data_IF_078529926041
#
_entry.id   IF_078529926041
#
_cell.length_a   1.000
_cell.length_b   1.000
_cell.length_c   1.000
_cell.angle_alpha   90.00
_cell.angle_beta   90.00
_cell.angle_gamma   90.00
#
_symmetry.space_group_name_H-M   'P 1'
#
loop_
_entity.id
_entity.type
_entity.pdbx_description
1 polymer ?
#
# COMPACT_ATOMS: atom_id res chain seq x y z
N UNK A 1 16.61 -15.67 -6.05
CA UNK A 1 15.88 -14.31 -5.64
C UNK A 1 15.49 -14.05 -4.14
N UNK A 2 15.51 -13.27 -3.70
CA UNK A 2 14.97 -12.32 -2.26
C UNK A 2 15.70 -13.48 -0.85
N UNK A 3 17.54 -12.94 -1.74
CA UNK A 3 18.30 -13.68 -0.68
C UNK A 3 19.00 -12.55 0.00
N UNK A 4 18.52 -11.62 0.98
CA UNK A 4 18.77 -10.60 1.34
C UNK A 4 18.25 -11.05 2.61
N UNK A 5 16.76 -11.56 2.65
CA UNK A 5 15.98 -11.54 4.00
C UNK A 5 17.06 -12.59 4.95
N UNK A 6 17.61 -13.37 4.19
CA UNK A 6 18.05 -15.10 4.91
C UNK A 6 19.92 -13.68 5.79
N UNK A 7 20.30 -13.06 5.61
CA UNK A 7 21.40 -12.95 6.14
C UNK A 7 20.38 -11.85 7.55
N UNK A 8 19.65 -11.94 7.77
CA UNK A 8 19.24 -11.19 9.18
C UNK A 8 18.82 -12.45 9.85
N UNK A 9 18.62 -13.96 9.30
CA UNK A 9 18.36 -14.98 10.32
C UNK A 9 19.54 -15.30 11.06
N UNK A 10 19.17 -15.39 12.44
CA UNK A 10 20.09 -15.43 13.62
C UNK A 10 19.79 -16.14 14.79
N UNK A 11 20.18 -16.43 15.87
CA UNK A 11 20.04 -16.81 17.24
C UNK A 11 19.35 -16.03 17.78
N UNK A 12 19.11 -15.14 17.69
CA UNK A 12 18.31 -13.83 18.26
C UNK A 12 17.14 -13.31 17.21
N UNK A 13 17.25 -13.47 15.78
CA UNK A 13 16.08 -12.97 15.01
C UNK A 13 15.44 -14.38 14.03
N UNK A 14 14.63 -15.11 14.85
CA UNK A 14 13.71 -16.12 13.96
C UNK A 14 12.91 -15.78 12.81
N UNK A 15 11.93 -14.59 13.35
CA UNK A 15 10.55 -14.33 12.31
C UNK A 15 11.18 -12.77 12.13
N UNK A 16 10.63 -12.63 10.73
CA UNK A 16 10.72 -11.55 10.28
C UNK A 16 9.31 -11.19 9.61
N UNK A 17 8.55 -9.63 10.03
CA UNK A 17 7.84 -8.77 9.63
C UNK A 17 7.92 -7.99 8.13
N UNK A 18 7.76 -8.41 7.06
CA UNK A 18 7.74 -7.36 5.74
C UNK A 18 6.12 -6.85 5.91
N UNK A 19 6.89 -5.25 5.45
CA UNK A 19 5.90 -4.32 5.25
C UNK A 19 6.21 -3.40 3.69
N UNK A 20 4.73 -3.20 3.62
CA UNK A 20 4.77 -2.57 2.05
C UNK A 20 3.49 -1.81 1.67
N UNK A 21 3.16 -0.72 1.32
CA UNK A 21 2.37 0.56 0.68
C UNK A 21 1.88 0.16 -0.46
N UNK A 22 0.54 0.31 -0.98
CA UNK A 22 0.05 0.66 -1.98
C UNK A 22 -0.96 2.18 -1.99
N UNK A 23 -0.43 2.63 -3.18
CA UNK A 23 -1.69 3.57 -3.19
C UNK A 23 -0.95 5.10 -2.94
N UNK A 24 0.41 5.65 -2.44
CA UNK A 24 1.22 6.82 -1.91
C UNK A 24 0.88 8.20 -2.96
N UNK A 25 0.68 7.79 -4.37
CA UNK A 25 0.93 8.76 -5.79
C UNK A 25 -0.58 9.16 -6.31
N UNK A 26 -1.64 8.47 -6.22
CA UNK A 26 -3.11 8.77 -6.63
C UNK A 26 -3.94 9.59 -5.95
N UNK A 27 -4.47 10.48 -6.76
CA UNK A 27 -5.21 11.34 -6.30
C UNK A 27 -6.08 11.36 -5.99
N UNK A 28 -6.82 10.07 -5.82
CA UNK A 28 -7.98 9.74 -5.19
C UNK A 28 -7.80 7.96 -4.36
N UNK A 29 -8.48 7.92 -3.80
CA UNK A 29 -9.24 6.52 -2.62
C UNK A 29 -7.66 6.54 -1.52
N UNK A 30 -7.84 5.53 -0.75
CA UNK A 30 -6.66 5.46 0.40
C UNK A 30 -5.75 5.13 -0.25
N UNK A 31 -4.66 5.07 1.18
CA UNK A 31 -3.12 4.20 1.17
C UNK A 31 -3.94 3.36 1.46
N UNK A 32 -3.08 1.99 1.22
CA UNK A 32 -3.21 0.79 2.19
C UNK A 32 -1.38 0.30 2.59
N UNK A 33 -1.79 -0.41 3.51
CA UNK A 33 -0.59 -1.30 3.73
C UNK A 33 -0.82 -2.46 4.40
N UNK A 34 0.17 -3.41 3.90
CA UNK A 34 0.06 -4.97 4.42
C UNK A 34 1.37 -5.52 5.26
N UNK A 35 0.97 -6.22 6.05
CA UNK A 35 2.71 -6.54 7.44
C UNK A 35 2.41 -8.40 6.66
N UNK A 36 3.33 -9.22 6.53
CA UNK A 36 3.83 -10.07 6.27
C UNK A 36 4.54 -11.05 6.99
N UNK A 37 4.50 -12.17 7.68
CA UNK A 37 4.84 -12.96 8.66
C UNK A 37 5.33 -14.02 8.01
N UNK A 38 6.22 -14.84 7.50
CA UNK A 38 6.14 -16.26 6.96
C UNK A 38 7.11 -17.20 8.09
N UNK A 39 6.95 -18.65 7.89
CA UNK A 39 7.64 -19.07 8.69
C UNK A 39 9.26 -19.08 8.39
N UNK A 40 10.54 -19.13 8.79
CA UNK A 40 11.99 -19.00 8.97
C UNK A 40 12.03 -20.25 7.46
N UNK A 41 12.59 -19.22 6.30
CA UNK A 41 13.76 -20.07 5.80
C UNK A 41 12.32 -20.18 4.56
N UNK A 42 11.01 -19.60 4.55
CA UNK A 42 9.81 -20.08 3.57
C UNK A 42 10.37 -19.58 2.22
N UNK A 43 9.94 -20.37 0.99
CA UNK A 43 10.33 -20.27 -0.11
C UNK A 43 9.17 -20.58 -1.07
N UNK A 44 8.47 -19.89 -1.97
CA UNK A 44 7.59 -19.22 -2.96
C UNK A 44 8.69 -18.53 -4.05
N UNK A 45 9.27 -19.16 -5.18
CA UNK A 45 9.77 -18.32 -6.14
C UNK A 45 8.62 -17.08 -7.44
N UNK A 46 7.32 -17.47 -7.05
CA UNK A 46 6.11 -16.96 -7.98
C UNK A 46 6.09 -15.58 -7.14
N UNK A 47 6.33 -15.37 -5.88
CA UNK A 47 6.19 -14.45 -4.60
C UNK A 47 7.41 -13.32 -5.49
N UNK A 48 6.78 -12.37 -5.82
CA UNK A 48 7.78 -10.99 -6.64
C UNK A 48 7.30 -9.85 -6.10
N UNK A 49 8.60 -8.70 -6.83
CA UNK A 49 7.77 -7.25 -7.29
C UNK A 49 6.07 -7.29 -7.73
N UNK A 50 5.38 -7.03 -7.13
CA UNK A 50 4.33 -6.91 -7.76
C UNK A 50 3.74 -6.17 -8.88
N UNK A 51 4.57 -4.93 -9.28
CA UNK A 51 4.42 -4.73 -10.49
C UNK A 51 4.90 -5.30 -11.86
N UNK A 52 5.46 -6.71 -11.51
CA UNK A 52 5.91 -7.76 -12.56
C UNK A 52 4.64 -8.39 -12.25
N UNK A 53 4.28 -8.59 -11.94
CA UNK A 53 3.20 -9.57 -11.66
C UNK A 53 1.90 -9.41 -12.90
N UNK A 54 1.39 -10.43 -13.51
CA UNK A 54 -0.07 -9.90 -13.92
C UNK A 54 -0.96 -9.63 -12.63
N UNK A 55 -2.43 -9.31 -13.04
CA UNK A 55 -3.61 -9.49 -11.81
C UNK A 55 -4.53 -10.32 -11.60
N UNK A 56 -4.37 -11.05 -12.33
CA UNK A 56 -4.69 -12.48 -12.27
C UNK A 56 -3.61 -13.40 -11.31
N UNK A 57 -2.55 -12.95 -11.60
CA UNK A 57 -1.35 -13.88 -10.58
C UNK A 57 -1.09 -12.96 -9.10
N UNK A 58 -0.95 -11.96 -9.15
CA UNK A 58 -1.81 -11.41 -7.79
C UNK A 58 -2.72 -11.61 -7.53
N UNK A 59 -3.84 -11.85 -7.95
CA UNK A 59 -5.08 -12.13 -7.07
C UNK A 59 -4.96 -13.90 -6.41
N UNK A 60 -4.49 -14.66 -7.85
CA UNK A 60 -4.00 -15.89 -7.05
C UNK A 60 -2.95 -16.37 -5.38
N UNK A 61 -1.65 -15.28 -5.87
CA UNK A 61 -1.18 -15.06 -4.73
C UNK A 61 -1.71 -14.44 -3.37
N UNK A 62 -2.30 -13.88 -3.59
CA UNK A 62 -3.19 -12.97 -2.54
C UNK A 62 -3.72 -13.96 -1.54
N UNK A 63 -4.47 -15.26 -2.45
CA UNK A 63 -4.90 -16.20 -1.13
C UNK A 63 -4.04 -17.28 -0.52
N UNK A 64 -2.87 -17.11 -1.56
CA UNK A 64 -1.39 -18.21 -1.64
C UNK A 64 -0.52 -17.80 0.04
N UNK A 65 -0.59 -16.19 -0.08
CA UNK A 65 0.00 -15.47 0.78
C UNK A 65 -0.35 -15.27 2.50
N UNK A 66 -2.58 -15.64 2.06
CA UNK A 66 -3.08 -15.38 3.26
C UNK A 66 -3.25 -16.96 3.93
N UNK A 67 -2.71 -17.80 3.27
CA UNK A 67 -3.07 -19.50 3.65
C UNK A 67 -1.28 -19.51 4.33
N UNK A 68 -0.56 -18.84 3.43
CA UNK A 68 1.11 -19.36 4.32
C UNK A 68 1.92 -19.16 5.06
N UNK A 69 1.34 -17.47 5.16
CA UNK A 69 1.98 -16.47 6.23
C UNK A 69 1.32 -17.27 7.87
N UNK A 70 2.66 -17.18 8.72
CA UNK A 70 2.06 -17.50 9.88
C UNK A 70 1.17 -16.56 10.93
N UNK A 71 0.91 -15.19 9.90
CA UNK A 71 0.29 -14.05 10.46
C UNK A 71 0.50 -12.80 8.94
N UNK A 72 -0.56 -12.33 9.02
CA UNK A 72 -0.61 -11.17 8.16
C UNK A 72 -1.38 -10.24 8.69
N UNK A 73 -1.54 -8.80 8.28
CA UNK A 73 -2.20 -7.49 8.28
C UNK A 73 -2.37 -6.56 7.56
N UNK A 74 -3.35 -6.20 6.94
CA UNK A 74 -3.68 -5.17 6.08
C UNK A 74 -5.10 -4.11 6.75
N UNK A 75 -4.17 -2.69 6.64
CA UNK A 75 -5.04 -1.50 6.95
C UNK A 75 -4.56 -0.44 5.78
N UNK A 76 -5.56 0.50 6.00
CA UNK A 76 -5.81 1.68 5.12
C UNK A 76 -6.62 2.56 6.05
N UNK A 77 -5.68 3.99 5.26
CA UNK A 77 -6.16 5.20 5.65
C UNK A 77 -6.94 6.15 4.79
N UNK A 78 -7.70 7.27 4.79
CA UNK A 78 -8.66 6.89 3.55
C UNK A 78 -8.43 8.47 3.26
N UNK A 79 -8.70 9.02 1.99
CA UNK A 79 -8.56 10.34 1.77
C UNK A 79 -8.61 11.29 2.73
N UNK A 80 -9.12 11.97 3.38
CA UNK A 80 -9.03 12.69 4.73
C UNK A 80 -8.61 12.98 5.71
N UNK A 81 -7.78 11.41 6.13
CA UNK A 81 -6.97 11.03 6.97
C UNK A 81 -5.57 11.42 6.60
N UNK A 82 -5.15 11.38 4.72
CA UNK A 82 -4.06 11.60 4.12
C UNK A 82 -3.82 12.65 4.27
N UNK A 83 -5.16 13.79 4.08
CA UNK A 83 -4.91 15.26 3.83
C UNK A 83 -5.13 15.85 5.11
N UNK A 84 -4.96 15.36 6.59
CA UNK A 84 -4.97 15.41 7.89
C UNK A 84 -3.32 15.36 8.57
N UNK A 85 -2.61 14.38 7.76
CA UNK A 85 -1.67 13.75 8.39
C UNK A 85 -0.33 14.33 7.23
N UNK A 86 -0.70 14.24 5.81
CA UNK A 86 0.01 14.36 4.57
C UNK A 86 0.30 12.92 4.38
N UNK A 87 0.90 12.38 2.94
CA UNK A 87 1.34 11.68 2.68
C UNK A 87 2.11 10.32 3.25
N UNK A 88 3.32 11.38 3.56
CA UNK A 88 4.32 10.48 4.21
C UNK A 88 4.03 10.03 5.66
N UNK A 89 3.34 10.91 6.57
CA UNK A 89 3.21 10.17 7.84
C UNK A 89 1.44 9.15 7.62
N UNK A 90 1.03 9.65 7.27
CA UNK A 90 -0.09 8.59 6.42
C UNK A 90 -0.22 7.21 6.40
N UNK A 91 1.31 6.97 5.78
CA UNK A 91 2.34 5.78 5.38
C UNK A 91 2.54 5.27 6.35
N UNK A 92 3.42 5.86 7.30
CA UNK A 92 3.92 5.33 8.34
C UNK A 92 2.76 4.72 9.45
N UNK A 93 1.64 5.59 9.56
CA UNK A 93 0.66 5.06 10.66
C UNK A 93 -0.02 4.06 10.04
N UNK A 94 -0.36 3.84 8.71
CA UNK A 94 -1.35 2.63 8.24
C UNK A 94 -0.13 1.47 7.94
N UNK A 95 1.11 1.44 7.88
CA UNK A 95 1.92 0.36 8.05
C UNK A 95 2.18 -0.08 9.85
N UNK A 96 1.89 1.18 10.83
CA UNK A 96 2.02 0.68 12.16
C UNK A 96 0.48 0.00 12.66
N UNK A 97 -0.62 0.05 11.66
CA UNK A 97 -1.71 -0.68 11.91
C UNK A 97 -2.03 -1.35 11.36
N UNK A 98 -0.89 -1.65 10.22
CA UNK A 98 -1.25 -3.33 9.32
C UNK A 98 0.06 -4.27 10.38
N UNK A 99 0.97 -3.75 10.94
CA UNK A 99 1.78 -4.58 11.69
C UNK A 99 1.41 -5.12 13.02
N UNK A 100 0.11 -4.06 14.05
CA UNK A 100 -0.07 -4.55 14.57
C UNK A 100 -1.61 -5.39 15.10
N UNK A 101 -1.86 -6.16 13.62
CA UNK A 101 -2.70 -7.03 13.17
C UNK A 101 -2.01 -8.75 13.42
N UNK A 102 -0.40 -8.34 13.65
CA UNK A 102 0.40 -9.72 13.38
C UNK A 102 0.24 -10.40 15.17
N UNK A 103 -0.26 -11.42 15.50
CA UNK A 103 -0.26 -11.97 16.53
C UNK A 103 0.61 -12.91 16.67
N UNK A 104 1.47 -13.34 15.89
CA UNK A 104 2.58 -14.27 16.43
C UNK A 104 3.58 -13.49 16.90
N UNK A 105 4.81 -13.98 17.71
CA UNK A 105 5.89 -12.77 18.12
C UNK A 105 6.67 -12.78 16.87
N UNK A 106 7.05 -11.28 16.82
CA UNK A 106 8.35 -11.48 15.78
C UNK A 106 10.16 -10.63 16.35
N UNK A 107 10.85 -10.73 15.70
CA UNK A 107 12.24 -9.96 15.95
C UNK A 107 12.58 -9.00 14.96
N UNK A 108 12.21 -9.18 13.93
CA UNK A 108 12.60 -7.69 13.09
C UNK A 108 11.40 -7.24 12.52
N UNK A 109 11.28 -5.94 11.56
CA UNK A 109 10.57 -6.01 11.02
C UNK A 109 11.35 -5.22 9.60
N UNK A 110 10.97 -5.62 8.46
CA UNK A 110 11.66 -4.73 7.00
C UNK A 110 10.73 -3.97 6.56
N UNK A 111 11.02 -3.41 6.34
CA UNK A 111 9.83 -2.03 5.53
C UNK A 111 10.40 -1.79 4.31
N UNK A 112 9.96 -1.29 3.31
CA UNK A 112 10.19 -0.78 1.29
C UNK A 112 10.56 0.73 1.53
N UNK A 113 12.19 0.62 2.29
CA UNK A 113 12.15 2.08 2.11
C UNK A 113 12.00 3.19 3.27
N UNK A 114 10.29 2.84 3.99
CA UNK A 114 9.88 3.39 5.39
C UNK A 114 10.57 3.26 6.50
N UNK A 115 11.31 4.47 7.33
CA UNK A 115 11.51 4.67 8.15
C UNK A 115 10.43 4.43 9.26
N UNK A 116 10.23 3.22 10.11
CA UNK A 116 9.31 3.27 11.36
C UNK A 116 9.61 3.55 12.59
N UNK A 117 9.33 3.93 13.67
CA UNK A 117 9.55 3.71 15.36
C UNK A 117 8.22 2.58 15.63
N UNK A 118 9.40 1.99 16.34
CA UNK A 118 8.85 0.91 17.04
C UNK A 118 9.20 0.05 18.33
N UNK A 119 8.99 -0.49 18.92
CA UNK A 119 9.61 -1.06 19.80
C UNK A 119 10.70 -1.77 19.66
N UNK A 120 10.20 -2.85 18.71
CA UNK A 120 10.98 -3.83 17.80
C UNK A 120 11.84 -3.09 16.63
N UNK A 121 13.26 -3.83 16.26
CA UNK A 121 14.17 -2.93 15.18
C UNK A 121 13.58 -2.99 14.15
N UNK A 122 13.55 -1.84 13.31
CA UNK A 122 13.20 -2.17 12.10
C UNK A 122 14.38 -1.51 11.22
N UNK A 123 14.34 -2.39 10.23
CA UNK A 123 15.23 -2.14 9.01
C UNK A 123 14.32 -1.90 7.74
N UNK A 124 14.78 -0.47 7.19
CA UNK A 124 14.14 0.04 5.89
C UNK A 124 15.28 -0.49 4.97
N UNK A 125 14.56 -1.04 3.84
CA UNK A 125 15.29 -1.83 2.71
C UNK A 125 14.68 -0.90 1.62
N UNK A 126 15.83 -0.04 0.87
CA UNK A 126 15.01 0.31 -0.71
C UNK A 126 15.02 -1.04 -1.32
N UNK A 127 13.88 -0.76 -2.27
CA UNK A 127 13.55 -2.28 -2.94
C UNK A 127 13.47 -3.40 -2.56
N UNK A 128 13.03 -3.22 -1.33
CA UNK A 128 12.75 -4.29 -0.32
C UNK A 128 12.02 -5.76 -0.88
N UNK A 129 10.25 -5.17 -1.70
CA UNK A 129 10.19 -5.78 -2.56
C UNK A 129 10.69 -6.52 -3.40
N UNK A 130 11.75 -6.46 -3.95
CA UNK A 130 12.87 -7.25 -5.28
C UNK A 130 13.68 -7.98 -4.05
N UNK A 131 13.91 -7.90 -2.60
CA UNK A 131 14.78 -8.17 -2.16
C UNK A 131 14.81 -9.07 -1.04
N UNK A 132 13.68 -8.64 -0.05
CA UNK A 132 12.77 -9.45 0.54
C UNK A 132 11.27 -9.82 0.69
N UNK A 133 11.05 -11.37 0.75
CA UNK A 133 10.18 -12.47 0.62
C UNK A 133 9.14 -11.78 1.15
N UNK A 134 8.82 -11.35 2.73
CA UNK A 134 7.91 -10.98 3.19
C UNK A 134 7.38 -9.21 2.84
N UNK A 135 8.69 -8.55 2.38
CA UNK A 135 7.96 -7.63 1.98
C UNK A 135 7.64 -7.50 0.34
N UNK A 136 7.84 -8.58 -0.17
CA UNK A 136 7.25 -8.96 -1.91
C UNK A 136 5.53 -8.98 -1.29
N UNK A 137 5.66 -10.47 -0.45
CA UNK A 137 4.41 -10.34 -0.26
C UNK A 137 3.33 -9.57 0.36
N UNK A 138 3.95 -8.53 1.16
CA UNK A 138 3.30 -7.50 1.59
C UNK A 138 2.86 -6.56 0.49
N UNK A 139 3.56 -6.70 -0.64
CA UNK A 139 3.29 -5.51 -1.26
C UNK A 139 2.13 -6.00 -2.38
N UNK A 140 2.49 -7.78 -2.46
CA UNK A 140 1.19 -8.16 -3.05
C UNK A 140 -0.49 -7.73 -2.43
N UNK A 141 -0.12 -7.89 -0.89
CA UNK A 141 -1.67 -8.33 -0.11
C UNK A 141 -1.90 -6.51 -0.34
N UNK A 142 -1.31 -5.81 0.11
CA UNK A 142 -1.47 -3.93 0.03
C UNK A 142 -2.14 -3.62 -1.32
N UNK A 143 -1.55 -3.85 -2.71
CA UNK A 143 -1.65 -3.78 -4.06
C UNK A 143 -2.97 -4.17 -4.47
N UNK A 144 -3.51 -6.11 -4.52
CA UNK A 144 -4.49 -6.36 -4.33
C UNK A 144 -5.67 -6.39 -3.61
N UNK A 145 -5.56 -5.56 -2.19
CA UNK A 145 -6.57 -4.79 -1.19
C UNK A 145 -6.90 -3.69 -1.82
N UNK A 146 -6.04 -2.89 -2.13
CA UNK A 146 -6.24 -1.50 -2.81
C UNK A 146 -7.40 -1.51 -3.87
N UNK A 147 -6.51 -2.58 -5.13
CA UNK A 147 -7.13 -2.43 -6.31
C UNK A 147 -8.40 -2.59 -6.28
N UNK A 148 -8.81 -3.59 -5.53
CA UNK A 148 -10.39 -4.32 -4.83
C UNK A 148 -11.36 -2.89 -4.29
N UNK A 149 -10.06 -2.22 -3.55
CA UNK A 149 -11.30 -1.05 -3.26
C UNK A 149 -11.46 -0.05 -4.27
N UNK A 150 -10.53 0.37 -4.80
CA UNK A 150 -10.86 1.51 -6.27
C UNK A 150 -11.81 0.75 -7.38
N UNK A 151 -11.50 -0.88 -7.90
CA UNK A 151 -13.13 -1.50 -8.49
C UNK A 151 -14.04 -0.87 -8.18
N UNK A 152 -14.68 -1.17 -6.64
CA UNK A 152 -15.87 -1.18 -6.05
C UNK A 152 -16.43 0.45 -6.08
N UNK A 153 -15.36 1.21 -5.89
CA UNK A 153 -15.57 2.53 -5.97
C UNK A 153 -15.95 2.97 -7.35
N UNK A 154 -15.51 2.23 -8.37
CA UNK A 154 -15.63 2.91 -9.72
C UNK A 154 -16.88 2.31 -10.32
N UNK A 155 -17.70 1.38 -9.46
CA UNK A 155 -19.00 0.99 -9.69
C UNK A 155 -19.77 2.08 -9.23
N UNK A 156 -19.32 2.68 -8.37
CA UNK A 156 -20.27 3.97 -7.51
C UNK A 156 -20.05 5.30 -8.16
N UNK A 157 -18.98 5.30 -9.08
CA UNK A 157 -18.86 6.66 -9.63
C UNK A 157 -18.11 6.25 -11.28
N UNK A 158 -18.73 5.43 -12.10
CA UNK A 158 -17.97 4.98 -13.23
C UNK A 158 -17.17 5.81 -14.03
N UNK A 159 -18.01 6.96 -14.22
CA UNK A 159 -17.50 8.55 -14.61
C UNK A 159 -15.72 8.88 -14.70
N UNK A 160 -15.33 8.70 -13.14
CA UNK A 160 -14.06 8.92 -13.40
C UNK A 160 -13.02 7.38 -14.05
N UNK A 161 -13.57 6.61 -14.10
CA UNK A 161 -12.70 5.06 -14.50
C UNK A 161 -11.85 4.65 -13.30
N UNK A 162 -12.02 4.37 -12.30
CA UNK A 162 -10.98 4.22 -11.00
C UNK A 162 -11.01 2.54 -11.42
N UNK A 163 -11.46 1.68 -11.98
CA UNK A 163 -10.93 0.63 -11.90
C UNK A 163 -9.91 0.65 -13.48
N UNK A 164 -10.07 1.65 -14.09
CA UNK A 164 -8.59 1.41 -15.39
C UNK A 164 -7.48 2.13 -14.56
N UNK A 165 -7.85 3.25 -14.11
CA UNK A 165 -6.14 4.40 -13.48
C UNK A 165 -6.01 3.83 -11.72
N UNK A 166 -7.00 3.33 -11.77
CA UNK A 166 -6.77 3.33 -9.48
C UNK A 166 -6.22 4.32 -9.00
N UNK A 167 -6.98 5.37 -9.73
CA UNK A 167 -7.29 6.57 -9.11
C UNK A 167 -5.68 7.62 -9.49
N UNK A 168 -4.89 7.14 -10.19
CA UNK A 168 -3.31 8.11 -10.75
C UNK A 168 -4.43 9.38 -11.52
N UNK A 169 -3.18 10.26 -11.64
CA UNK A 169 -3.81 11.37 -12.39
C UNK A 169 -3.61 11.06 -14.02
N UNK A 170 -4.34 10.11 -14.50
CA UNK A 170 -4.12 9.88 -15.73
C UNK A 170 -5.14 11.16 -16.75
N UNK A 171 -4.65 11.12 -18.07
CA UNK A 171 -5.64 12.65 -18.98
C UNK A 171 -6.70 11.65 -18.61
N UNK A 172 -7.63 11.09 -18.89
CA UNK A 172 -8.95 10.72 -18.34
C UNK A 172 -9.63 10.57 -17.17
N UNK A 173 -8.78 10.51 -16.11
CA UNK A 173 -8.81 11.18 -14.68
C UNK A 173 -9.20 12.64 -14.08
N UNK A 174 -7.94 13.37 -15.22
CA UNK A 174 -7.91 14.90 -15.12
C UNK A 174 -9.33 15.33 -15.63
N UNK A 175 -9.75 15.24 -17.01
CA UNK A 175 -10.96 15.48 -17.48
C UNK A 175 -11.72 15.44 -16.83
N UNK A 176 -11.86 14.21 -16.64
CA UNK A 176 -13.52 13.76 -15.28
C UNK A 176 -13.20 14.58 -13.97
N UNK A 177 -12.27 15.11 -13.52
CA UNK A 177 -12.12 15.96 -12.20
C UNK A 177 -12.79 17.29 -12.66
N UNK A 178 -12.31 17.66 -14.13
CA UNK A 178 -12.67 18.93 -14.66
C UNK A 178 -14.29 19.05 -14.41
N UNK A 179 -14.80 17.75 -15.78
CA UNK A 179 -16.21 17.96 -16.18
C UNK A 179 -17.24 17.81 -14.66
N UNK A 180 -16.78 16.97 -13.84
CA UNK A 180 -17.67 16.82 -12.32
C UNK A 180 -17.23 17.24 -11.25
N UNK A 181 -16.25 17.65 -11.25
CA UNK A 181 -15.62 18.08 -9.88
C UNK A 181 -14.48 16.66 -9.25
N UNK A 182 -13.49 17.47 -7.82
CA UNK A 182 -13.82 16.43 -7.41
C UNK A 182 -14.25 15.69 -6.31
N UNK A 183 -14.20 14.27 -5.97
CA UNK A 183 -15.39 13.86 -5.35
C UNK A 183 -14.90 13.91 -3.65
N UNK A 184 -15.51 14.86 -2.78
CA UNK A 184 -15.89 14.81 -1.32
C UNK A 184 -15.57 13.49 -0.56
N UNK A 185 -14.34 13.14 0.52
CA UNK A 185 -13.54 12.11 1.20
C UNK A 185 -13.39 10.92 0.03
N UNK A 186 -13.16 11.58 -1.15
CA UNK A 186 -12.57 10.47 -2.14
C UNK A 186 -10.95 10.91 -2.94
N UNK A 187 -11.03 11.96 -3.60
CA UNK A 187 -9.82 13.06 -3.56
C UNK A 187 -9.52 13.55 -2.78
N UNK A 188 -7.99 13.16 -2.52
CA UNK A 188 -7.07 14.10 -1.49
C UNK A 188 -6.49 15.66 -1.71
N UNK A 189 -7.47 16.49 -0.89
CA UNK A 189 -7.79 17.94 -1.30
C UNK A 189 -5.95 18.29 -1.19
N UNK A 190 -5.46 17.71 -0.20
CA UNK A 190 -4.02 18.27 -0.17
C UNK A 190 -3.00 18.10 -1.73
N UNK A 191 -3.09 16.83 -2.29
CA UNK A 191 -2.41 16.75 -3.55
C UNK A 191 -2.77 17.87 -4.43
N UNK A 192 -1.46 18.83 -4.98
CA UNK A 192 -1.21 19.53 -5.75
C UNK A 192 -2.62 19.68 -7.36
N UNK A 193 -3.03 18.77 -7.76
CA UNK A 193 -4.13 19.04 -8.84
C UNK A 193 -4.97 19.21 -8.33
N UNK A 194 -5.91 18.26 -7.23
CA UNK A 194 -7.16 18.96 -6.41
C UNK A 194 -7.07 20.11 -5.82
N UNK A 195 -5.92 19.95 -5.05
CA UNK A 195 -5.89 21.59 -4.28
C UNK A 195 -6.24 22.77 -5.68
N UNK A 196 -5.66 22.91 -6.75
CA UNK A 196 -5.80 24.11 -7.36
C UNK A 196 -6.90 24.31 -8.14
N UNK A 197 -7.92 22.75 -8.27
CA UNK A 197 -9.01 22.72 -8.34
C UNK A 197 -9.88 23.84 -8.17
N UNK A 198 -9.57 23.40 -6.55
CA UNK A 198 -10.48 24.59 -5.34
C UNK A 198 -10.41 25.57 -5.72
N UNK A 199 -8.47 26.25 -5.58
CA UNK A 199 -8.53 27.33 -5.34
C UNK A 199 -8.80 28.11 -6.92
N UNK A 200 -8.77 27.72 -7.72
CA UNK A 200 -10.03 28.34 -8.95
C UNK A 200 -11.15 28.46 -8.33
N UNK A 201 -12.23 27.71 -8.28
CA UNK A 201 -13.35 27.97 -8.14
C UNK A 201 -13.16 29.08 -6.92
N UNK A 202 -12.64 29.33 -5.64
CA UNK A 202 -12.73 30.52 -5.15
C UNK A 202 -12.47 31.55 -5.41
N UNK A 203 -11.80 31.78 -6.86
CA UNK A 203 -11.62 32.84 -7.45
C UNK A 203 -12.74 32.86 -8.26
N UNK A 204 -13.72 32.30 -8.63
CA UNK A 204 -14.99 32.66 -9.48
C UNK A 204 -15.98 32.98 -8.32
N UNK A 205 -15.65 33.39 -7.00
CA UNK A 205 -16.65 33.90 -6.60
C UNK A 205 -16.09 35.49 -5.55
N UNK A 206 -14.53 35.71 -6.05
CA UNK A 206 -14.01 37.44 -5.80
C UNK A 206 -14.69 38.16 -6.62
#
# INVERSE_FOLDING_TARGET
MLKKEREFYSDTVKLIVGVDEAGRGPLAGPVYAAAVVFPPYFKNEDINDSKKLSEKKREELFELIKKEALGYGIASLSAEEIDEHNIYEATKIVMKKAISQIKVPFDLVITDAMPLKLEKPVFPMVKGDAQCLNVAAASILAKVSRDRYMEELDKKYPEYGFAKHKGYGTAYHMDAIKKYGPIEGIHRKSFAPIAAYYKEQLKLFD
#
